data_IF_755115629404
#
_entry.id   IF_755115629404
#
_cell.length_a   1.000
_cell.length_b   1.000
_cell.length_c   1.000
_cell.angle_alpha   90.00
_cell.angle_beta   90.00
_cell.angle_gamma   90.00
#
_symmetry.space_group_name_H-M   'P 1'
#
loop_
_entity.id
_entity.type
_entity.pdbx_description
1 polymer ?
#
# COMPACT_ATOMS: atom_id res chain seq x y z
N UNK A 1 -10.49 -0.06 9.01
CA UNK A 1 -11.11 -1.29 8.18
C UNK A 1 -9.64 -1.41 6.70
N UNK A 2 -8.89 -1.78 6.80
CA UNK A 2 -7.90 -1.90 5.56
C UNK A 2 -7.42 -3.20 5.41
N UNK A 3 -7.89 -4.07 6.39
CA UNK A 3 -7.16 -5.14 6.44
C UNK A 3 -8.10 -6.17 5.64
N UNK A 4 -7.83 -7.49 5.64
CA UNK A 4 -8.74 -8.63 5.34
C UNK A 4 -9.80 -8.73 5.98
N UNK A 5 -11.02 -9.39 6.61
CA UNK A 5 -11.55 -8.90 4.85
C UNK A 5 -12.27 -7.76 4.96
N UNK A 6 -11.68 -6.50 5.02
CA UNK A 6 -12.58 -5.27 4.98
C UNK A 6 -11.49 -4.90 4.18
N UNK A 7 -10.48 -5.35 3.71
CA UNK A 7 -9.77 -4.82 2.40
C UNK A 7 -10.73 -5.82 0.66
N UNK A 8 -10.70 -4.59 0.11
CA UNK A 8 -11.03 -4.89 -1.26
C UNK A 8 -11.01 -6.17 -1.95
N UNK A 9 -11.35 -7.12 -2.64
CA UNK A 9 -11.24 -8.50 -2.76
C UNK A 9 -10.29 -7.99 -4.36
N UNK A 10 -9.76 -9.41 -4.56
CA UNK A 10 -9.21 -8.93 -6.17
C UNK A 10 -9.80 -8.47 -7.39
N UNK A 11 -10.83 -9.16 -7.37
CA UNK A 11 -11.80 -8.65 -8.18
C UNK A 11 -11.94 -6.70 -7.96
N UNK A 12 -12.21 -6.43 -7.10
CA UNK A 12 -12.39 -4.92 -6.76
C UNK A 12 -11.33 -4.47 -7.22
N UNK A 13 -10.00 -5.03 -6.41
CA UNK A 13 -8.50 -4.35 -6.89
C UNK A 13 -8.58 -4.10 -8.44
N UNK A 14 -8.88 -5.19 -9.29
CA UNK A 14 -8.69 -5.27 -10.66
C UNK A 14 -9.18 -4.09 -11.26
N UNK A 15 -11.16 -3.71 -11.04
CA UNK A 15 -12.00 -2.53 -11.41
C UNK A 15 -11.11 -1.27 -11.01
N UNK A 16 -10.50 -1.48 -9.55
CA UNK A 16 -9.82 -0.26 -9.07
C UNK A 16 -8.54 -0.04 -9.84
N UNK A 17 -8.11 -0.76 -10.24
CA UNK A 17 -6.54 -0.66 -11.21
C UNK A 17 -6.89 -0.01 -12.64
N UNK A 18 -8.01 -1.01 -13.02
CA UNK A 18 -8.43 -0.66 -14.75
C UNK A 18 -8.64 1.23 -14.41
N UNK A 19 -9.40 1.63 -13.55
CA UNK A 19 -9.64 3.24 -13.58
C UNK A 19 -8.70 4.16 -13.25
N UNK A 20 -7.48 3.98 -12.93
CA UNK A 20 -6.31 4.60 -12.99
C UNK A 20 -5.41 4.38 -14.68
N UNK A 21 -4.59 5.54 -15.23
CA UNK A 21 -3.66 5.50 -15.93
C UNK A 21 -2.11 5.61 -15.74
N UNK A 22 -1.94 5.74 -14.43
CA UNK A 22 -0.26 6.07 -13.96
C UNK A 22 -0.38 5.15 -12.68
N UNK A 23 0.78 4.64 -12.28
CA UNK A 23 1.09 4.42 -10.91
C UNK A 23 2.53 4.10 -10.75
N UNK A 24 3.10 4.77 -9.37
CA UNK A 24 4.19 4.90 -8.79
C UNK A 24 4.14 3.51 -7.94
N UNK A 25 5.95 2.86 -7.94
CA UNK A 25 5.42 1.81 -6.83
C UNK A 25 7.08 2.75 -6.43
N UNK A 26 6.43 2.60 -4.79
CA UNK A 26 7.94 3.03 -4.21
C UNK A 26 8.11 1.59 -3.30
N UNK A 27 9.65 1.44 -3.17
CA UNK A 27 10.39 0.62 -2.74
C UNK A 27 11.24 1.07 -1.34
N UNK A 28 11.00 0.48 -0.10
CA UNK A 28 12.01 0.49 0.82
C UNK A 28 12.61 -0.55 1.45
N UNK A 29 13.60 -0.16 1.62
CA UNK A 29 14.21 -1.64 2.97
C UNK A 29 14.10 -1.33 3.65
N UNK A 30 14.06 -2.42 5.22
CA UNK A 30 13.96 -2.80 6.08
C UNK A 30 14.98 -2.45 7.19
N UNK A 31 14.92 -1.91 8.26
CA UNK A 31 16.14 -1.20 8.81
C UNK A 31 16.13 0.22 8.70
N UNK A 32 15.95 0.94 7.40
CA UNK A 32 15.41 2.10 7.28
C UNK A 32 14.70 3.05 8.20
N UNK A 33 14.93 4.06 8.13
CA UNK A 33 14.23 4.97 9.36
C UNK A 33 12.55 5.25 8.57
N UNK A 34 12.38 4.97 7.69
CA UNK A 34 11.43 5.42 6.90
C UNK A 34 9.96 3.98 6.83
N UNK A 35 8.56 4.85 6.95
CA UNK A 35 7.97 4.29 7.12
C UNK A 35 7.11 4.17 5.78
N UNK A 36 7.15 3.34 5.05
CA UNK A 36 6.74 3.37 3.30
C UNK A 36 5.09 3.55 3.55
N UNK A 37 4.21 3.42 4.83
CA UNK A 37 2.87 3.19 4.73
C UNK A 37 2.72 4.96 4.82
N UNK A 38 3.63 6.11 5.59
CA UNK A 38 3.72 6.92 5.36
C UNK A 38 4.03 7.88 4.77
N UNK A 39 4.72 7.36 3.01
CA UNK A 39 5.49 7.70 2.45
C UNK A 39 4.42 7.35 0.95
N UNK A 40 3.53 6.47 0.95
CA UNK A 40 2.46 6.42 0.54
C UNK A 40 1.09 7.46 0.49
N UNK A 41 0.88 7.83 2.18
CA UNK A 41 0.26 8.65 2.04
C UNK A 41 0.52 10.09 1.68
N UNK A 42 2.07 10.63 1.91
CA UNK A 42 2.26 11.46 1.62
C UNK A 42 2.12 12.07 0.50
N UNK A 43 2.83 10.94 -0.56
CA UNK A 43 2.65 11.07 -1.97
C UNK A 43 1.08 11.24 -2.57
N UNK A 44 0.40 10.56 -1.84
CA UNK A 44 -1.11 10.24 -2.78
C UNK A 44 -1.67 11.80 -2.14
N UNK A 45 -1.56 12.46 -0.87
CA UNK A 45 -1.83 13.67 -0.50
C UNK A 45 -1.17 14.91 -1.30
N UNK A 46 0.21 15.10 -1.67
CA UNK A 46 0.99 15.82 -2.99
C UNK A 46 0.28 15.50 -4.16
N UNK A 47 0.17 14.35 -4.99
CA UNK A 47 -0.79 14.00 -6.40
C UNK A 47 -1.80 15.09 -6.42
N UNK A 48 -3.09 14.53 -5.15
CA UNK A 48 -4.51 14.88 -4.69
C UNK A 48 -4.26 16.53 -5.00
N UNK A 49 -2.83 17.59 -3.78
CA UNK A 49 -2.66 18.55 -4.21
C UNK A 49 -2.08 19.55 -5.43
N UNK A 50 -1.51 18.65 -6.04
CA UNK A 50 -0.88 18.79 -7.45
C UNK A 50 -1.99 18.65 -8.38
N UNK A 51 -3.49 18.32 -8.27
CA UNK A 51 -4.49 18.34 -9.52
C UNK A 51 -4.75 17.24 -9.89
N UNK A 52 -3.97 15.69 -9.06
CA UNK A 52 -4.90 14.43 -9.65
C UNK A 52 -5.23 14.37 -8.19
N UNK A 53 -6.60 14.65 -8.91
CA UNK A 53 -8.10 14.48 -7.48
C UNK A 53 -8.46 13.20 -7.53
N UNK A 54 -8.24 12.37 -8.67
CA UNK A 54 -8.50 11.02 -8.46
C UNK A 54 -6.77 10.35 -8.20
N UNK A 55 -6.31 10.01 -6.97
CA UNK A 55 -5.41 9.29 -6.42
C UNK A 55 -5.63 8.24 -5.45
N UNK A 56 -5.07 7.16 -5.12
CA UNK A 56 -5.03 6.64 -4.56
C UNK A 56 -3.95 5.25 -3.74
N UNK A 57 -3.69 5.62 -2.66
CA UNK A 57 -2.36 4.93 -2.04
C UNK A 57 -2.70 3.23 -1.06
N UNK A 58 -1.66 2.76 -1.62
CA UNK A 58 -1.50 1.48 -1.01
C UNK A 58 -0.25 1.10 0.02
N UNK A 59 -0.07 0.85 0.79
CA UNK A 59 1.06 0.74 2.02
C UNK A 59 1.53 -0.56 1.79
N UNK A 60 2.32 -1.06 2.54
CA UNK A 60 2.39 -2.53 2.91
C UNK A 60 2.44 -2.91 4.15
N UNK A 61 2.11 -4.23 4.02
CA UNK A 61 1.87 -4.77 5.53
C UNK A 61 0.63 -4.33 6.58
N UNK A 62 0.39 -5.54 7.52
CA UNK A 62 -0.50 -4.63 8.24
C UNK A 62 -0.80 -3.54 8.90
N UNK A 63 -1.88 -2.42 9.05
CA UNK A 63 -2.38 -1.12 9.45
C UNK A 63 -2.08 -1.24 11.47
N UNK A 64 -1.10 -0.48 11.32
CA UNK A 64 -0.54 -0.26 13.01
C UNK A 64 -0.88 1.23 13.62
N UNK A 65 -2.00 1.59 13.58
CA UNK A 65 -2.05 3.19 13.73
C UNK A 65 -2.96 3.17 15.14
N UNK A 66 -3.91 2.03 15.48
CA UNK A 66 -4.12 1.70 16.97
C UNK A 66 -3.98 0.05 17.41
N UNK A 67 -3.94 0.15 18.68
CA UNK A 67 -4.11 -1.04 19.19
C UNK A 67 -5.30 -2.18 19.01
N UNK A 68 -6.58 -1.66 18.89
CA UNK A 68 -7.70 -2.47 18.80
C UNK A 68 -8.31 -1.54 17.58
N UNK A 69 -9.11 -2.69 16.43
CA UNK A 69 -9.58 -1.64 15.33
C UNK A 69 -11.27 -1.74 16.04
N UNK A 70 -11.78 -0.24 15.20
CA UNK A 70 -13.52 -0.17 16.05
C UNK A 70 -13.93 -0.77 14.72
N UNK A 71 -13.94 -2.02 14.82
CA UNK A 71 -14.84 -2.65 14.36
C UNK A 71 -16.39 -2.54 13.89
N UNK A 72 -17.29 -2.24 15.11
CA UNK A 72 -18.38 -2.05 15.07
C UNK A 72 -18.72 -0.60 14.68
N UNK A 73 -18.02 0.05 13.62
CA UNK A 73 -18.21 1.72 12.89
C UNK A 73 -16.97 2.22 12.17
N UNK A 74 -16.67 3.53 12.38
CA UNK A 74 -15.72 4.24 11.74
C UNK A 74 -14.33 3.86 12.06
N UNK A 75 -13.02 4.03 10.84
CA UNK A 75 -11.80 3.71 11.30
C UNK A 75 -11.68 5.56 12.29
N UNK A 76 -10.67 5.40 13.09
CA UNK A 76 -10.11 6.38 13.97
C UNK A 76 -9.24 7.44 13.06
N UNK A 77 -8.69 6.87 12.17
CA UNK A 77 -7.51 7.60 11.54
C UNK A 77 -7.92 7.29 9.64
N UNK A 78 -9.19 7.36 9.27
CA UNK A 78 -9.29 7.41 7.87
C UNK A 78 -8.18 8.34 7.21
N UNK A 79 -8.34 9.34 7.52
CA UNK A 79 -6.76 10.04 6.67
C UNK A 79 -5.60 9.80 7.05
N UNK A 80 -5.14 8.65 7.75
CA UNK A 80 -4.21 7.51 7.49
C UNK A 80 -3.82 6.68 7.02
N UNK A 81 -4.87 5.66 7.35
CA UNK A 81 -5.47 4.08 7.37
C UNK A 81 -5.50 4.01 5.15
N UNK A 82 -4.44 3.11 4.68
CA UNK A 82 -4.47 2.82 3.61
C UNK A 82 -4.48 1.34 3.78
N UNK A 83 -5.04 0.46 2.69
CA UNK A 83 -4.89 -0.72 2.74
C UNK A 83 -3.50 -1.49 2.32
N UNK A 84 -2.72 -1.96 2.43
CA UNK A 84 -1.22 -2.72 1.76
C UNK A 84 -1.70 -3.23 0.21
N UNK A 85 -0.50 -3.71 -0.59
CA UNK A 85 -0.78 -4.27 -1.68
C UNK A 85 -1.66 -5.40 -1.77
N UNK A 86 -0.64 -6.45 -0.94
CA UNK A 86 -1.00 -7.62 -0.38
C UNK A 86 -2.89 -7.83 0.28
N UNK A 87 -2.74 -7.05 0.71
CA UNK A 87 -4.14 -6.79 1.38
C UNK A 87 -5.10 -7.01 0.38
N UNK A 88 -5.33 -5.84 -0.80
CA UNK A 88 -6.04 -6.12 -1.80
C UNK A 88 -5.70 -6.87 -3.06
N UNK A 89 -5.14 -8.29 -2.65
CA UNK A 89 -4.70 -9.13 -3.93
C UNK A 89 -3.83 -8.73 -4.71
N UNK A 90 -3.26 -8.08 -4.43
CA UNK A 90 -1.50 -7.34 -5.49
C UNK A 90 -0.32 -8.87 -5.24
N UNK A 91 -0.53 -9.04 -6.18
CA UNK A 91 1.14 -10.31 -6.04
C UNK A 91 2.14 -9.01 -5.79
N UNK A 92 2.54 -8.96 -4.65
CA UNK A 92 3.82 -7.83 -4.48
C UNK A 92 5.34 -8.53 -5.39
N UNK A 93 4.96 -9.61 -5.35
CA UNK A 93 6.67 -10.33 -5.78
C UNK A 93 6.62 -10.10 -7.53
N UNK A 94 5.66 -10.74 -8.21
CA UNK A 94 5.36 -10.84 -9.30
C UNK A 94 5.51 -8.97 -9.95
N UNK A 95 4.89 -8.16 -9.31
CA UNK A 95 4.82 -6.88 -9.31
C UNK A 95 6.08 -5.95 -9.38
N UNK A 96 6.75 -6.19 -8.82
CA UNK A 96 7.89 -5.95 -8.10
C UNK A 96 9.46 -6.42 -9.54
N UNK A 97 8.92 -7.71 -9.54
CA UNK A 97 10.02 -8.33 -10.31
C UNK A 97 9.79 -7.84 -12.08
N UNK A 98 8.45 -7.83 -12.66
CA UNK A 98 8.08 -7.26 -13.56
C UNK A 98 8.32 -5.56 -13.69
N UNK A 99 8.65 -4.63 -12.53
CA UNK A 99 9.43 -3.88 -12.70
C UNK A 99 10.68 -3.21 -12.05
N UNK A 100 11.68 -4.33 -12.71
CA UNK A 100 13.23 -4.27 -12.55
C UNK A 100 14.15 -4.49 -11.00
N UNK A 101 12.66 -5.03 -10.03
CA UNK A 101 13.32 -5.27 -8.54
C UNK A 101 14.00 -6.71 -8.58
N UNK A 102 15.43 -6.79 -8.20
CA UNK A 102 15.30 -8.31 -7.35
C UNK A 102 14.72 -8.58 -5.98
N UNK A 103 14.14 -9.30 -6.20
CA UNK A 103 13.29 -9.55 -4.17
C UNK A 103 13.25 -11.17 -4.09
N UNK A 104 13.15 -11.60 -3.08
CA UNK A 104 13.12 -12.76 -2.95
C UNK A 104 12.77 -13.28 -1.13
N UNK A 105 12.40 -14.25 -0.99
CA UNK A 105 11.34 -14.61 0.35
C UNK A 105 12.85 -14.85 1.53
N UNK A 106 12.60 -14.26 2.81
CA UNK A 106 13.71 -14.19 3.52
C UNK A 106 13.19 -15.35 4.74
N UNK A 107 14.73 -16.14 5.17
CA UNK A 107 14.70 -17.32 5.87
C UNK A 107 14.86 -16.49 7.80
N UNK A 108 14.95 -15.24 7.32
CA UNK A 108 14.77 -15.02 8.91
C UNK A 108 14.90 -13.55 8.91
N UNK A 109 13.89 -12.68 10.30
CA UNK A 109 13.71 -11.31 10.47
C UNK A 109 14.93 -10.95 10.63
N UNK A 110 16.46 -11.49 10.19
CA UNK A 110 17.70 -10.47 10.47
C UNK A 110 17.95 -9.68 9.59
N UNK A 111 17.21 -10.72 8.42
CA UNK A 111 17.49 -10.25 6.69
C UNK A 111 16.42 -8.81 6.48
N UNK A 112 17.70 -8.29 6.08
CA UNK A 112 16.84 -6.95 5.19
C UNK A 112 15.47 -7.22 4.10
N UNK A 113 14.50 -6.97 4.59
CA UNK A 113 13.36 -7.21 3.47
C UNK A 113 12.64 -5.94 2.66
N UNK A 114 12.53 -6.28 1.74
CA UNK A 114 12.14 -5.31 0.60
C UNK A 114 10.63 -4.92 1.27
N UNK A 115 10.04 -4.06 1.06
CA UNK A 115 8.99 -3.46 1.07
C UNK A 115 8.17 -2.44 0.03
N UNK A 116 7.44 -3.06 -0.65
CA UNK A 116 6.73 -2.21 -1.70
C UNK A 116 5.25 -1.41 -1.26
N UNK A 117 5.13 -0.06 -1.96
CA UNK A 117 3.49 0.36 -1.79
C UNK A 117 3.16 0.85 -3.11
N UNK A 118 2.32 1.44 -3.26
CA UNK A 118 1.28 1.71 -4.55
C UNK A 118 0.84 2.86 -4.56
N UNK A 119 1.62 4.14 -5.39
CA UNK A 119 -0.09 4.98 -5.58
C UNK A 119 -0.62 5.28 -7.17
N UNK A 120 -1.87 4.84 -6.81
CA UNK A 120 -2.47 5.20 -8.28
C UNK A 120 -2.53 6.27 -8.93
N UNK A 121 -2.56 7.13 -9.89
CA UNK A 121 -3.00 8.63 -10.26
C UNK A 121 -3.82 8.58 -11.83
N UNK A 122 -4.57 9.57 -11.52
CA UNK A 122 -5.39 9.81 -12.92
C UNK A 122 -4.97 11.03 -13.52
#
# INVERSE_FOLDING_TARGET
MTCPPYSPTPDETRKILNSFKKAILIHCQSGSRVDISKVVIQIEKEAFLSGYYKALGMGAGPCRLCTECNLKGDCRHREKARPSMESCGIDVYSTARSNGFTIDTLDSAKCRADYFGLVLIK
#
